data_IF_596753146191
#
_entry.id   IF_596753146191
#
_cell.length_a   1.000
_cell.length_b   1.000
_cell.length_c   1.000
_cell.angle_alpha   90.00
_cell.angle_beta   90.00
_cell.angle_gamma   90.00
#
_symmetry.space_group_name_H-M   'P 1'
#
loop_
_entity.id
_entity.type
_entity.pdbx_description
1 polymer ?
#
# COMPACT_ATOMS: atom_id res chain seq x y z
N UNK A 1 17.66 -10.10 -0.40
CA UNK A 1 18.46 -10.26 -1.25
C UNK A 1 17.78 -9.87 -2.60
N UNK A 2 16.94 -10.80 -2.77
CA UNK A 2 15.89 -10.96 -3.74
C UNK A 2 15.51 -9.77 -4.22
N UNK A 3 14.20 -8.95 -2.98
CA UNK A 3 13.88 -7.65 -3.40
C UNK A 3 14.95 -6.90 -3.85
N UNK A 4 15.85 -6.63 -3.50
CA UNK A 4 16.64 -5.76 -3.76
C UNK A 4 17.50 -6.00 -4.75
N UNK A 5 17.64 -7.03 -5.65
CA UNK A 5 18.03 -7.68 -6.81
C UNK A 5 16.94 -7.19 -7.65
N UNK A 6 16.08 -7.53 -7.45
CA UNK A 6 14.86 -7.23 -8.16
C UNK A 6 14.44 -4.96 -8.76
N UNK A 7 15.01 -4.45 -8.03
CA UNK A 7 15.01 -3.47 -7.47
C UNK A 7 16.27 -2.50 -8.55
N UNK A 8 17.20 -3.07 -8.53
CA UNK A 8 18.20 -2.89 -9.17
C UNK A 8 18.41 -3.28 -10.67
N UNK A 9 17.33 -4.59 -10.90
CA UNK A 9 17.73 -4.42 -12.02
C UNK A 9 16.48 -4.24 -12.82
N UNK A 10 15.47 -3.57 -12.12
CA UNK A 10 14.44 -2.79 -12.86
C UNK A 10 15.00 -1.48 -13.39
N UNK A 11 15.46 -0.52 -12.27
CA UNK A 11 16.36 0.61 -12.53
C UNK A 11 17.89 0.41 -13.32
N UNK A 12 18.56 -0.89 -13.83
CA UNK A 12 19.39 -0.97 -14.72
C UNK A 12 18.52 -1.21 -16.16
N UNK A 13 17.78 -1.18 -16.36
CA UNK A 13 16.47 -1.56 -17.91
C UNK A 13 15.29 -0.13 -17.79
N UNK A 14 16.12 0.98 -16.87
CA UNK A 14 15.07 1.73 -17.38
C UNK A 14 13.75 2.07 -16.56
N UNK A 15 13.67 1.63 -15.11
CA UNK A 15 12.74 2.14 -14.21
C UNK A 15 13.22 3.70 -13.22
N UNK A 16 12.23 4.72 -13.59
CA UNK A 16 12.43 6.14 -13.17
C UNK A 16 12.08 6.16 -11.33
N UNK A 17 11.03 4.95 -11.66
CA UNK A 17 10.69 5.00 -9.94
C UNK A 17 10.10 3.55 -9.44
N UNK A 18 10.16 2.86 -8.58
CA UNK A 18 9.97 1.84 -8.09
C UNK A 18 9.06 1.99 -6.76
N UNK A 19 7.85 0.87 -6.59
CA UNK A 19 7.18 1.10 -5.92
C UNK A 19 7.19 -0.84 -5.12
N UNK A 20 7.53 -0.31 -3.84
CA UNK A 20 7.54 -1.50 -2.55
C UNK A 20 5.63 -1.62 -2.25
N UNK A 21 5.19 -2.73 -2.93
CA UNK A 21 4.50 -3.69 -3.04
C UNK A 21 3.99 -4.53 -1.95
N UNK A 22 5.28 -4.91 -1.34
CA UNK A 22 5.16 -6.28 -0.16
C UNK A 22 3.89 -6.17 0.42
N UNK A 23 3.59 -7.39 0.28
CA UNK A 23 2.59 -7.47 1.33
C UNK A 23 3.06 -8.92 2.48
N UNK A 24 2.12 -9.32 3.49
CA UNK A 24 2.51 -10.77 4.51
C UNK A 24 3.61 -9.84 6.08
N UNK A 25 4.66 -10.67 5.95
CA UNK A 25 5.43 -10.50 6.82
C UNK A 25 6.76 -9.39 6.24
N UNK A 26 7.57 -8.91 7.69
CA UNK A 26 8.94 -8.41 7.39
C UNK A 26 9.16 -6.92 5.84
N UNK A 27 7.61 -6.65 6.01
CA UNK A 27 7.90 -5.39 4.91
C UNK A 27 8.88 -4.48 5.18
N UNK A 28 8.38 -3.81 6.58
CA UNK A 28 9.68 -2.67 7.28
C UNK A 28 10.89 -3.24 7.04
N UNK A 29 11.34 -4.80 7.39
CA UNK A 29 12.85 -4.57 7.04
C UNK A 29 13.35 -4.86 6.05
N UNK A 30 12.41 -5.45 4.77
CA UNK A 30 12.46 -5.80 3.54
C UNK A 30 13.01 -4.09 2.82
N UNK A 31 12.17 -3.25 3.01
CA UNK A 31 11.81 -1.48 2.56
C UNK A 31 12.78 -0.87 3.15
N UNK A 32 13.32 -1.39 4.13
CA UNK A 32 14.49 -0.18 4.66
C UNK A 32 15.54 -0.82 3.63
N UNK A 33 15.98 -2.17 3.36
CA UNK A 33 17.16 -2.22 2.34
C UNK A 33 16.68 -1.67 1.35
N UNK A 34 15.46 -1.51 0.43
CA UNK A 34 15.57 -1.06 -0.90
C UNK A 34 15.82 0.12 -0.63
N UNK A 35 15.09 1.34 0.16
CA UNK A 35 15.14 2.64 0.63
C UNK A 35 16.55 2.78 0.44
N UNK A 36 17.41 2.22 1.04
CA UNK A 36 19.24 2.22 1.37
C UNK A 36 19.35 2.33 0.06
N UNK A 37 18.72 1.69 -0.62
CA UNK A 37 20.21 1.11 -1.61
C UNK A 37 19.45 1.62 -3.53
N UNK A 38 18.32 2.23 -3.40
CA UNK A 38 17.41 2.86 -4.00
C UNK A 38 18.33 4.10 -5.04
N UNK A 39 18.84 4.47 -6.13
CA UNK A 39 18.92 5.97 -6.30
C UNK A 39 18.18 6.53 -6.82
N UNK A 40 16.52 5.98 -6.95
CA UNK A 40 15.30 6.75 -7.59
C UNK A 40 14.49 6.76 -6.34
N UNK A 41 13.51 7.46 -6.71
CA UNK A 41 12.26 7.48 -5.80
C UNK A 41 11.38 6.30 -5.87
N UNK A 42 10.95 5.73 -4.29
CA UNK A 42 10.71 4.66 -3.39
C UNK A 42 9.29 5.07 -3.49
N UNK A 43 8.01 4.97 -4.11
CA UNK A 43 6.61 4.62 -3.93
C UNK A 43 6.31 3.36 -2.79
N UNK A 44 5.26 3.63 -2.24
CA UNK A 44 3.90 2.78 -1.58
C UNK A 44 2.99 2.68 -1.78
N UNK A 45 2.21 1.46 -1.27
CA UNK A 45 0.82 1.70 -0.63
C UNK A 45 1.02 1.53 0.80
N UNK A 46 0.45 2.29 2.00
CA UNK A 46 0.54 2.37 3.65
C UNK A 46 -0.48 1.47 3.92
N UNK A 47 -1.70 1.33 3.31
CA UNK A 47 -2.91 0.62 3.66
C UNK A 47 -2.11 -1.13 3.89
N UNK A 48 -1.07 -1.50 3.08
CA UNK A 48 -1.30 -2.51 2.83
C UNK A 48 -0.26 -3.18 4.12
N UNK A 49 0.42 -2.31 4.81
CA UNK A 49 0.65 -2.88 5.69
C UNK A 49 -0.17 -2.05 7.09
N UNK A 50 -0.74 -1.16 6.87
CA UNK A 50 -1.45 -1.12 7.97
C UNK A 50 -2.43 -2.40 8.05
N UNK A 51 -3.05 -2.81 7.18
CA UNK A 51 -3.79 -4.12 7.14
C UNK A 51 -2.99 -5.48 7.85
N UNK A 52 -1.92 -5.81 7.45
CA UNK A 52 -0.93 -6.63 8.34
C UNK A 52 -0.82 -6.32 9.85
N UNK A 53 -0.81 -5.28 10.27
CA UNK A 53 -0.93 -4.80 11.81
C UNK A 53 -1.95 -5.21 12.13
N UNK A 54 -3.32 -4.76 11.65
CA UNK A 54 -4.32 -5.64 12.32
C UNK A 54 -4.88 -7.29 11.58
N UNK A 55 -3.58 -8.25 10.77
CA UNK A 55 -3.96 -9.38 11.16
C UNK A 55 -4.91 -9.70 9.63
N UNK A 56 -4.68 -8.56 8.96
CA UNK A 56 -5.61 -8.95 7.60
C UNK A 56 -7.17 -8.84 7.66
N UNK A 57 -7.36 -7.72 8.64
CA UNK A 57 -8.72 -7.92 9.08
C UNK A 57 -8.70 -6.31 8.37
N UNK A 58 -9.64 -6.00 7.49
CA UNK A 58 -9.74 -4.73 6.96
C UNK A 58 -10.75 -4.15 7.90
N UNK A 59 -11.92 -4.29 8.84
CA UNK A 59 -12.82 -4.19 9.46
C UNK A 59 -11.71 -3.61 10.49
N UNK A 60 -10.60 -3.33 10.92
CA UNK A 60 -9.85 -3.96 12.44
C UNK A 60 -9.03 -2.39 11.75
N UNK A 61 -9.01 -2.14 10.49
CA UNK A 61 -8.36 -1.01 10.37
C UNK A 61 -9.16 0.37 10.86
N UNK A 62 -8.03 1.27 11.36
CA UNK A 62 -8.75 2.74 11.80
C UNK A 62 -7.60 3.81 11.68
N UNK A 63 -8.01 5.22 11.74
CA UNK A 63 -6.90 6.09 11.68
C UNK A 63 -5.76 5.86 12.15
N UNK A 64 -5.70 5.28 13.68
CA UNK A 64 -4.32 5.53 14.70
C UNK A 64 -3.41 4.25 13.65
N UNK A 65 -3.74 3.29 13.11
CA UNK A 65 -2.76 2.54 13.20
C UNK A 65 -2.32 3.12 11.80
N UNK A 66 -3.00 3.48 10.58
CA UNK A 66 -3.00 3.84 9.31
C UNK A 66 -2.09 5.17 9.41
N UNK A 67 -2.31 6.39 10.67
CA UNK A 67 -0.94 7.12 11.22
C UNK A 67 0.04 6.18 11.41
N UNK A 68 0.21 5.69 11.75
CA UNK A 68 1.34 5.37 12.77
C UNK A 68 2.27 4.62 11.50
N UNK A 69 1.55 4.17 10.43
CA UNK A 69 2.37 3.49 9.25
C UNK A 69 2.47 4.39 8.44
N UNK A 70 1.61 5.68 8.52
CA UNK A 70 2.08 6.49 7.38
C UNK A 70 3.98 7.45 8.03
N UNK A 71 3.43 7.84 9.23
CA UNK A 71 4.56 7.95 10.06
C UNK A 71 6.33 6.98 10.17
N UNK A 72 5.99 6.22 9.99
CA UNK A 72 7.18 5.03 10.00
C UNK A 72 7.36 4.96 8.20
N UNK A 73 6.74 4.96 7.68
CA UNK A 73 7.20 4.72 6.49
C UNK A 73 7.81 6.11 5.88
N UNK A 74 7.07 7.67 6.46
CA UNK A 74 8.05 8.54 6.00
C UNK A 74 9.65 8.95 6.50
N UNK A 75 9.70 8.21 7.57
CA UNK A 75 10.79 8.18 8.79
C UNK A 75 11.90 7.04 8.13
N UNK A 76 11.33 6.34 7.07
CA UNK A 76 12.02 5.36 6.46
C UNK A 76 12.83 6.23 5.19
N UNK A 77 12.25 6.60 4.62
CA UNK A 77 12.20 7.61 3.37
C UNK A 77 11.86 7.50 2.30
N UNK A 78 10.38 7.08 2.16
CA UNK A 78 9.33 6.85 1.25
C UNK A 78 8.78 8.28 0.58
N UNK A 79 9.00 8.23 -0.84
CA UNK A 79 9.21 9.62 -1.75
C UNK A 79 7.63 10.04 -1.58
N UNK A 80 6.70 9.14 -2.19
CA UNK A 80 5.15 9.05 -2.20
C UNK A 80 4.71 8.09 -1.80
N UNK A 81 3.18 8.06 -1.79
CA UNK A 81 2.38 7.54 -1.01
C UNK A 81 1.06 7.34 -1.89
N UNK A 82 0.67 5.85 -2.12
CA UNK A 82 -0.61 5.71 -3.14
C UNK A 82 -1.65 5.25 -2.26
N UNK A 83 -3.15 6.56 -1.85
CA UNK A 83 -3.65 6.37 -1.17
C UNK A 83 -5.08 6.29 -1.52
N UNK A 84 -6.06 5.56 -1.52
CA UNK A 84 -6.94 5.32 -1.85
C UNK A 84 -7.96 6.39 -1.05
N UNK A 85 -7.92 7.50 -0.94
CA UNK A 85 -8.67 8.55 -0.24
C UNK A 85 -10.28 8.35 -0.99
N UNK A 86 -10.12 8.35 -2.46
CA UNK A 86 -11.61 9.08 -3.03
C UNK A 86 -12.49 7.27 -3.38
N UNK A 87 -12.39 6.38 -2.96
CA UNK A 87 -13.03 5.76 -2.43
C UNK A 87 -13.99 5.69 -1.39
N UNK A 88 -14.85 6.49 -1.66
CA UNK A 88 -15.70 7.16 -0.95
C UNK A 88 -17.42 5.96 -0.86
N UNK A 89 -18.04 5.83 0.61
CA UNK A 89 -19.16 4.80 0.46
C UNK A 89 -20.37 5.21 -0.80
N UNK A 90 -20.73 6.03 -0.99
CA UNK A 90 -21.59 6.00 -2.11
C UNK A 90 -21.28 5.83 -3.64
N UNK A 91 -19.85 5.76 -3.81
CA UNK A 91 -19.38 5.29 -4.88
C UNK A 91 -19.14 4.08 -5.48
N UNK A 92 -19.33 3.44 -3.89
CA UNK A 92 -19.47 1.53 -4.17
C UNK A 92 -20.17 0.79 -4.95
N UNK A 93 -21.48 1.31 -4.41
CA UNK A 93 -22.46 0.91 -5.29
C UNK A 93 -22.26 0.73 -6.81
N UNK A 94 -21.84 2.06 -7.46
CA UNK A 94 -21.93 2.67 -8.81
C UNK A 94 -20.85 1.11 -9.37
N UNK A 95 -20.22 0.29 -8.73
CA UNK A 95 -19.40 -0.22 -9.17
C UNK A 95 -20.19 -2.48 -9.24
N UNK A 96 -21.15 -1.89 -8.99
CA UNK A 96 -22.33 -3.59 -9.13
C UNK A 96 -21.98 -4.13 -9.96
N UNK A 97 -22.74 -3.34 -11.22
CA UNK A 97 -22.53 -4.11 -12.70
C UNK A 97 -21.40 -3.39 -13.44
N UNK A 98 -20.44 -3.86 -12.74
CA UNK A 98 -19.67 -4.02 -13.19
C UNK A 98 -18.92 -5.76 -13.73
N UNK A 99 -18.24 -5.68 -14.82
CA UNK A 99 -17.67 -7.11 -15.23
C UNK A 99 -16.48 -7.85 -14.32
N UNK A 100 -15.82 -6.77 -13.69
CA UNK A 100 -14.57 -7.20 -13.30
C UNK A 100 -14.83 -6.86 -12.06
N UNK A 101 -15.83 -5.81 -11.05
CA UNK A 101 -16.24 -5.17 -9.77
C UNK A 101 -14.95 -4.13 -9.47
N UNK A 102 -14.27 -4.10 -8.67
CA UNK A 102 -13.49 -3.29 -8.25
C UNK A 102 -11.99 -4.46 -7.81
N UNK A 103 -11.24 -4.06 -8.95
CA UNK A 103 -10.06 -4.85 -9.06
C UNK A 103 -8.42 -4.29 -8.08
N UNK A 104 -8.73 -3.12 -7.87
CA UNK A 104 -7.56 -2.23 -7.28
C UNK A 104 -7.99 -2.95 -5.31
N UNK A 105 -6.45 -3.45 -5.27
CA UNK A 105 -6.59 -3.99 -3.88
C UNK A 105 -6.45 -3.03 -2.57
N UNK A 106 -5.74 -1.52 -2.99
CA UNK A 106 -6.10 -0.76 -1.97
C UNK A 106 -7.73 -0.13 -2.07
N UNK A 107 -8.15 -0.29 -3.13
CA UNK A 107 -9.77 0.08 -3.38
C UNK A 107 -10.50 -0.68 -2.74
N UNK A 108 -10.27 -2.30 -3.18
CA UNK A 108 -11.08 -3.31 -2.25
C UNK A 108 -11.28 -3.74 -1.13
N UNK A 109 -9.68 -3.29 -0.07
CA UNK A 109 -9.63 -2.94 1.41
C UNK A 109 -10.45 -2.01 1.92
N UNK A 110 -10.59 -0.64 1.22
CA UNK A 110 -11.10 0.25 1.72
C UNK A 110 -12.78 0.65 1.82
N UNK A 111 -13.32 -0.34 0.43
CA UNK A 111 -14.54 -0.65 -0.07
C UNK A 111 -15.35 -1.32 1.25
N UNK A 112 -14.12 -2.52 1.86
CA UNK A 112 -14.89 -3.56 2.79
C UNK A 112 -14.95 -3.00 3.65
N UNK A 113 -13.91 -1.92 4.17
CA UNK A 113 -14.17 -1.34 5.51
C UNK A 113 -15.11 -0.10 5.15
N UNK A 114 -15.67 0.45 4.64
CA UNK A 114 -16.68 1.32 4.53
C UNK A 114 -17.89 0.93 4.57
N UNK A 115 -18.15 -0.29 3.89
CA UNK A 115 -19.47 -1.09 3.99
C UNK A 115 -19.40 -2.02 5.06
N UNK A 116 -18.91 -2.27 5.75
CA UNK A 116 -18.82 -3.29 7.40
C UNK A 116 -19.23 -1.98 8.47
N UNK A 117 -18.91 -0.93 8.13
CA UNK A 117 -18.66 0.38 9.42
C UNK A 117 -19.86 1.62 8.80
N UNK A 118 -20.36 1.53 7.85
CA UNK A 118 -21.62 2.50 7.05
C UNK A 118 -20.75 4.02 7.07
N UNK A 119 -19.26 4.13 6.89
CA UNK A 119 -18.56 5.32 6.85
C UNK A 119 -17.85 5.48 5.41
#
# INVERSE_FOLDING_TARGET
>A
AEEVEKMVWAIRWGADTVMDLSTGRNIHNIRDWIVRNAPVPIGTVPLYQALEKVGGIAEDLNWEVYRDTLIEQAEQGVDYFTIHASVRLHYIPLTVDRVTGIVSRGGSIMAKWCLHHHR
#
